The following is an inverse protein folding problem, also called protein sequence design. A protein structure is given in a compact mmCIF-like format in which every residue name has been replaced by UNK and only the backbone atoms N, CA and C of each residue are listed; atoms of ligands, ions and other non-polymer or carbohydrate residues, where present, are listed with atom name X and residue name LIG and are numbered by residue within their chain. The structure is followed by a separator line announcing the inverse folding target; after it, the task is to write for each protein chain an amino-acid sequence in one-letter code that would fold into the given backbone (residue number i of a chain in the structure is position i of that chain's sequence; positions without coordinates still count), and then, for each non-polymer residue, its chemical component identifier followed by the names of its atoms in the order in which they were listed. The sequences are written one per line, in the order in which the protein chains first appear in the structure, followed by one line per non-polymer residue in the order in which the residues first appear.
data_IF_481712961424
#
_entry.id   IF_481712961424
#
_cell.length_a   1.000
_cell.length_b   1.000
_cell.length_c   1.000
_cell.angle_alpha   90.00
_cell.angle_beta   90.00
_cell.angle_gamma   90.00
#
_symmetry.space_group_name_H-M   'P 1'
#
loop_
_entity.id
_entity.type
_entity.pdbx_description
1 polymer ?
#
# COMPACT_ATOMS: atom_id res chain seq x y z
N UNK A 1 -8.74 -4.13 3.82
CA UNK A 1 -9.11 -3.36 2.71
C UNK A 1 -9.53 -2.00 3.12
N UNK A 2 -10.45 -1.80 4.02
CA UNK A 2 -11.14 -0.82 3.83
C UNK A 2 -10.30 0.54 4.56
N UNK A 3 -9.03 0.09 5.19
CA UNK A 3 -8.03 1.54 6.14
C UNK A 3 -7.23 1.30 5.14
N UNK A 4 -6.82 0.25 3.59
CA UNK A 4 -6.30 1.00 2.49
C UNK A 4 -6.57 1.72 1.69
N UNK A 5 -8.36 1.85 1.43
CA UNK A 5 -8.76 2.50 0.45
C UNK A 5 -8.74 4.09 0.98
N UNK A 6 -9.29 4.17 2.60
CA UNK A 6 -9.04 5.40 3.22
C UNK A 6 -7.67 6.09 2.63
N UNK A 7 -6.61 5.60 3.61
CA UNK A 7 -5.54 6.23 2.98
C UNK A 7 -4.74 6.12 1.57
N UNK A 8 -5.77 5.81 0.45
CA UNK A 8 -5.02 5.66 -1.01
C UNK A 8 -6.39 6.83 -1.72
N UNK A 9 -7.26 7.25 -0.88
CA UNK A 9 -8.33 8.41 -1.20
C UNK A 9 -7.81 9.65 -0.57
N UNK A 10 -7.26 9.77 0.32
CA UNK A 10 -6.57 10.95 1.53
C UNK A 10 -5.24 10.70 0.53
N UNK A 11 -4.27 10.22 -0.20
CA UNK A 11 -3.20 10.23 -1.17
C UNK A 11 -3.99 11.11 -2.56
N UNK A 12 -4.60 10.96 -3.03
CA UNK A 12 -5.49 11.31 -4.15
C UNK A 12 -6.07 12.84 -4.00
N UNK A 13 -6.44 12.82 -2.93
CA UNK A 13 -6.92 14.58 -2.32
C UNK A 13 -5.44 14.96 -1.89
N UNK A 14 -4.73 14.73 -1.15
CA UNK A 14 -3.31 15.21 -1.56
C UNK A 14 -2.45 15.75 -2.70
N UNK A 15 -2.61 14.79 -3.46
CA UNK A 15 -1.58 14.74 -4.99
C UNK A 15 -1.91 15.83 -5.50
N UNK A 16 -3.30 16.36 -5.43
CA UNK A 16 -3.79 17.76 -6.19
C UNK A 16 -3.61 18.66 -5.83
N UNK A 17 -2.65 19.27 -4.02
CA UNK A 17 -2.54 20.09 -3.99
C UNK A 17 -0.69 20.70 -4.57
N UNK A 18 -0.59 21.85 -4.80
CA UNK A 18 0.44 22.55 -5.24
C UNK A 18 1.65 22.05 -4.88
N UNK A 19 2.12 21.68 -3.45
CA UNK A 19 3.23 21.09 -3.18
C UNK A 19 2.61 20.00 -2.07
N UNK A 20 2.05 18.68 -2.65
CA UNK A 20 1.88 17.38 -1.80
C UNK A 20 3.24 17.16 -0.74
N UNK A 21 2.80 17.44 0.66
CA UNK A 21 3.61 17.72 1.73
C UNK A 21 3.91 16.22 1.59
N UNK A 22 4.16 16.41 3.53
CA UNK A 22 4.90 14.92 4.08
C UNK A 22 3.42 13.95 4.16
N UNK A 23 2.38 14.45 4.50
CA UNK A 23 1.17 13.77 4.19
C UNK A 23 0.93 13.09 3.35
N UNK A 24 0.63 13.43 1.95
CA UNK A 24 0.86 12.51 0.69
C UNK A 24 1.82 11.48 1.05
N UNK A 25 3.23 11.65 1.35
CA UNK A 25 3.98 10.10 1.19
C UNK A 25 3.27 9.34 2.48
N UNK A 26 3.14 9.87 3.52
CA UNK A 26 2.65 8.61 4.31
C UNK A 26 1.53 7.91 3.96
N UNK A 27 0.49 8.81 3.48
CA UNK A 27 -1.19 8.65 3.02
C UNK A 27 -0.97 7.11 1.56
N UNK A 28 0.07 7.74 0.78
CA UNK A 28 0.57 7.08 -0.38
C UNK A 28 1.25 5.24 -0.10
N UNK A 29 2.51 5.35 1.19
CA UNK A 29 3.06 4.32 1.64
C UNK A 29 2.39 3.63 2.86
N UNK A 30 1.94 4.25 3.19
CA UNK A 30 0.73 3.43 4.22
C UNK A 30 -0.17 2.60 3.14
N UNK A 31 -1.35 3.26 2.33
CA UNK A 31 -1.96 2.65 1.52
C UNK A 31 -1.45 1.21 0.56
N UNK A 32 0.11 1.60 0.17
CA UNK A 32 0.48 0.05 -0.72
C UNK A 32 1.26 -0.88 0.22
N UNK A 33 1.23 -0.40 1.71
CA UNK A 33 1.67 -1.36 3.00
C UNK A 33 0.56 -2.39 3.30
N UNK A 34 -0.81 -1.46 3.64
CA UNK A 34 -1.56 -2.44 3.77
C UNK A 34 -2.66 -2.81 3.18
N UNK A 35 -2.16 -2.42 1.92
CA UNK A 35 -2.52 -3.48 0.34
C UNK A 35 -1.91 -4.59 0.20
N UNK A 36 -0.83 -4.67 0.56
CA UNK A 36 0.09 -5.75 0.45
C UNK A 36 -0.37 -7.09 1.66
N UNK A 37 -0.42 -6.39 2.95
CA UNK A 37 -0.60 -7.46 3.97
C UNK A 37 -2.28 -7.59 3.68
N UNK A 38 -3.37 -6.82 3.33
CA UNK A 38 -4.11 -7.57 3.02
C UNK A 38 -4.61 -8.75 1.95
N UNK A 39 -3.61 -9.09 1.66
CA UNK A 39 -3.56 -10.16 0.47
C UNK A 39 -3.35 -11.48 1.33
N UNK A 40 -2.78 -11.12 2.65
CA UNK A 40 -2.68 -12.36 3.34
C UNK A 40 -3.75 -12.18 4.59
N UNK A 41 -4.77 -11.29 4.46
CA UNK A 41 -5.22 -10.77 6.25
C UNK A 41 -6.25 -11.43 6.10
N UNK A 42 -6.72 -12.14 7.56
CA UNK A 42 -8.31 -12.62 7.66
C UNK A 42 -8.87 -11.85 8.75
N UNK A 43 -10.14 -12.14 8.98
CA UNK A 43 -11.03 -10.97 10.01
C UNK A 43 -11.18 -12.41 10.72
N UNK A 44 -11.34 -11.70 12.05
CA UNK A 44 -11.52 -12.14 13.37
C UNK A 44 -12.71 -11.82 14.12
N UNK A 45 -13.11 -12.54 14.51
CA UNK A 45 -14.42 -11.38 15.77
C UNK A 45 -13.65 -12.65 17.16
N UNK A 46 -13.41 -11.30 18.46
CA UNK A 46 -13.02 -12.26 19.37
C UNK A 46 -13.91 -11.28 20.71
N UNK A 47 -14.04 -12.21 21.89
CA UNK A 47 -14.56 -11.79 22.92
C UNK A 47 -15.77 -11.54 22.96
N UNK A 48 -16.99 -12.55 23.28
CA UNK A 48 -18.44 -12.08 23.09
C UNK A 48 -18.60 -11.22 24.96
N UNK A 49 -19.77 -10.38 24.78
CA UNK A 49 -20.19 -10.08 25.84
C UNK A 49 -21.24 -10.56 26.45
N UNK A 50 -21.68 -10.36 27.54
CA UNK A 50 -22.88 -10.86 27.82
C UNK A 50 -24.51 -11.17 27.20
N UNK A 51 -24.48 -9.64 25.99
CA UNK A 51 -25.28 -10.45 25.06
C UNK A 51 -24.86 -10.69 23.54
N UNK A 52 -24.07 -11.87 23.85
CA UNK A 52 -23.50 -12.30 22.54
C UNK A 52 -22.82 -11.82 21.40
N UNK A 53 -22.44 -10.26 21.57
CA UNK A 53 -21.81 -9.87 20.63
C UNK A 53 -20.23 -10.11 20.75
N UNK A 54 -19.91 -9.67 19.54
CA UNK A 54 -18.36 -9.36 19.78
C UNK A 54 -17.84 -8.57 19.91
N UNK A 55 -16.80 -8.39 21.06
CA UNK A 55 -16.22 -6.85 21.44
C UNK A 55 -15.13 -6.45 20.81
N UNK A 56 -14.14 -7.33 19.91
CA UNK A 56 -13.24 -7.41 19.30
C UNK A 56 -13.17 -7.31 17.77
N UNK A 57 -13.08 -7.03 17.05
CA UNK A 57 -12.99 -6.64 15.62
C UNK A 57 -11.65 -6.48 15.28
N UNK A 58 -10.77 -7.25 14.40
CA UNK A 58 -9.74 -7.55 13.77
C UNK A 58 -9.45 -8.06 12.87
N UNK A 59 -7.81 -7.94 12.17
CA UNK A 59 -7.90 -8.54 10.67
C UNK A 59 -6.35 -8.66 11.22
N UNK A 60 -5.76 -9.97 10.87
CA UNK A 60 -4.38 -10.51 11.20
C UNK A 60 -4.06 -10.91 10.04
N UNK A 61 -2.74 -10.54 9.57
CA UNK A 61 -2.02 -10.85 8.40
C UNK A 61 -0.86 -11.64 8.50
N UNK A 62 -0.39 -12.65 8.01
CA UNK A 62 0.73 -13.77 8.37
C UNK A 62 1.79 -12.52 7.17
N UNK A 63 2.05 -11.49 6.75
CA UNK A 63 2.82 -10.70 6.07
C UNK A 63 2.99 -9.70 7.11
N UNK A 64 4.24 -9.34 7.62
CA UNK A 64 4.87 -8.56 9.00
C UNK A 64 6.06 -7.73 8.41
N UNK A 65 5.91 -6.38 9.04
CA UNK A 65 6.93 -5.49 8.43
C UNK A 65 6.61 -4.09 8.02
N UNK A 66 7.36 -3.06 7.85
CA UNK A 66 7.55 -2.30 7.23
C UNK A 66 7.95 -1.56 5.55
N UNK A 67 9.10 -2.92 5.74
CA UNK A 67 9.65 -2.30 4.04
C UNK A 67 9.20 -3.34 2.91
N UNK A 68 8.72 -2.10 2.17
CA UNK A 68 7.87 -2.71 1.40
C UNK A 68 7.91 -3.88 -0.03
N UNK A 69 9.24 -3.56 0.00
CA UNK A 69 10.14 -4.96 -0.77
C UNK A 69 9.99 -6.05 -0.30
N UNK A 70 10.28 -6.03 0.83
CA UNK A 70 10.12 -7.48 2.28
C UNK A 70 8.71 -7.59 2.27
N UNK A 71 7.64 -7.08 2.49
CA UNK A 71 6.63 -7.28 2.26
C UNK A 71 5.81 -8.30 0.93
N UNK A 72 6.24 -7.09 -0.29
CA UNK A 72 5.99 -7.86 -1.66
C UNK A 72 6.49 -9.34 -1.69
N UNK A 73 7.93 -9.64 -1.44
CA UNK A 73 8.42 -10.84 -1.59
C UNK A 73 7.71 -12.16 -0.89
N UNK A 74 6.88 -11.41 0.22
CA UNK A 74 6.08 -12.59 1.34
C UNK A 74 4.68 -12.68 0.59
N UNK A 75 4.26 -12.37 -0.62
CA UNK A 75 3.16 -12.35 -1.12
C UNK A 75 3.28 -13.31 -1.87
N UNK A 76 2.21 -14.25 -2.30
CA UNK A 76 2.33 -15.83 -2.85
C UNK A 76 2.57 -14.50 -4.47
N UNK A 77 3.43 -15.71 -5.23
CA UNK A 77 4.29 -15.82 -6.69
C UNK A 77 3.25 -15.16 -7.41
N UNK A 78 1.85 -15.89 -8.02
CA UNK A 78 0.71 -15.75 -8.34
C UNK A 78 0.22 -14.28 -8.47
N UNK A 79 0.58 -13.81 -6.89
CA UNK A 79 0.02 -12.09 -6.76
C UNK A 79 1.05 -11.23 -7.15
N UNK A 80 1.83 -11.70 -6.63
CA UNK A 80 3.58 -10.73 -7.17
C UNK A 80 3.25 -10.34 -8.79
N UNK A 81 3.08 -11.80 -9.39
CA UNK A 81 2.70 -11.81 -11.04
C UNK A 81 1.77 -10.60 -11.77
N UNK A 82 0.31 -10.75 -11.31
CA UNK A 82 -0.62 -10.31 -11.13
C UNK A 82 -0.83 -9.25 -10.77
N UNK A 83 0.01 -8.35 -9.80
CA UNK A 83 0.52 -6.97 -9.29
C UNK A 83 1.67 -6.24 -10.74
N UNK A 84 2.44 -7.50 -11.17
CA UNK A 84 3.63 -6.46 -12.21
C UNK A 84 2.79 -6.62 -13.47
N UNK A 85 2.30 -7.75 -13.79
CA UNK A 85 1.45 -7.37 -14.72
C UNK A 85 0.44 -5.86 -14.87
N UNK A 86 -0.24 -5.89 -13.96
CA UNK A 86 -1.28 -4.82 -13.93
C UNK A 86 -0.34 -3.43 -14.00
N UNK A 87 0.74 -3.41 -13.21
CA UNK A 87 1.64 -2.20 -13.41
C UNK A 87 2.33 -1.68 -14.78
N UNK A 88 3.05 -3.02 -15.49
CA UNK A 88 2.96 -2.96 -16.78
C UNK A 88 1.92 -2.72 -18.21
N UNK A 89 0.83 -2.91 -17.50
CA UNK A 89 -0.23 -2.58 -18.52
C UNK A 89 -0.81 -0.88 -18.31
N UNK A 90 -0.35 -0.43 -17.28
CA UNK A 90 -0.54 0.98 -16.97
C UNK A 90 -0.44 2.16 -17.91
N UNK A 91 -1.17 2.71 -18.12
CA UNK A 91 -1.08 3.81 -19.06
C UNK A 91 -0.33 5.12 -18.11
N UNK A 92 -0.11 5.04 -16.89
CA UNK A 92 0.56 5.75 -15.87
C UNK A 92 2.40 5.73 -16.51
N UNK A 93 2.73 7.42 -16.68
CA UNK A 93 4.05 7.48 -17.66
C UNK A 93 4.69 7.13 -16.27
N UNK A 94 6.02 6.29 -16.71
CA UNK A 94 6.82 5.84 -15.40
C UNK A 94 8.40 5.65 -16.01
N UNK A 95 9.44 6.44 -15.15
CA UNK A 95 10.04 6.31 -14.95
C UNK A 95 10.93 5.17 -14.46
N UNK A 96 10.68 3.93 -14.13
CA UNK A 96 10.94 2.83 -13.86
C UNK A 96 10.17 1.66 -15.14
N UNK A 97 11.20 0.89 -15.33
CA UNK A 97 10.75 -0.33 -15.91
C UNK A 97 9.82 -1.67 -15.47
N UNK A 98 9.98 -1.39 -14.17
CA UNK A 98 9.12 -2.85 -13.53
C UNK A 98 8.40 -2.12 -12.17
N UNK A 99 7.34 -2.68 -11.47
CA UNK A 99 6.99 -3.07 -10.21
C UNK A 99 8.11 -2.77 -9.15
N UNK A 100 8.87 -3.58 -9.24
CA UNK A 100 10.05 -4.32 -8.38
C UNK A 100 10.76 -2.97 -7.97
N UNK A 101 11.51 -2.35 -9.19
CA UNK A 101 12.44 -1.17 -9.41
C UNK A 101 11.76 0.08 -8.69
N UNK A 102 10.51 -0.03 -9.06
CA UNK A 102 9.87 1.37 -8.21
C UNK A 102 9.43 1.25 -6.73
N UNK A 103 9.33 -0.35 -6.09
CA UNK A 103 9.28 -0.66 -4.92
C UNK A 103 10.28 -0.23 -4.37
N UNK A 104 11.50 -0.77 -4.90
CA UNK A 104 12.64 -0.46 -4.14
C UNK A 104 13.21 1.35 -3.97
N UNK A 105 12.81 1.84 -5.24
CA UNK A 105 12.72 3.61 -4.98
C UNK A 105 11.59 3.87 -3.90
N UNK A 106 10.82 3.40 -3.84
CA UNK A 106 9.75 3.90 -2.65
C UNK A 106 10.22 3.71 -1.43
N UNK A 107 10.56 2.21 -1.59
CA UNK A 107 10.93 1.73 0.09
C UNK A 107 12.06 2.88 0.67
N UNK A 108 12.95 2.78 -0.13
CA UNK A 108 14.15 3.82 0.62
C UNK A 108 13.75 4.82 1.26
N UNK A 109 12.71 5.92 -0.16
CA UNK A 109 12.33 7.44 0.46
C UNK A 109 11.69 6.92 1.39
N UNK A 110 10.56 6.31 1.77
CA UNK A 110 9.48 6.21 2.39
C UNK A 110 9.98 6.07 4.22
N UNK A 111 11.25 5.56 3.87
CA UNK A 111 12.26 5.23 5.65
C UNK A 111 12.66 6.49 5.74
N UNK A 112 13.49 7.14 4.50
CA UNK A 112 14.60 8.24 4.92
C UNK A 112 13.24 9.45 5.53
N UNK A 113 11.82 9.96 4.64
CA UNK A 113 11.42 10.66 4.58
C UNK A 113 11.47 11.23 6.18
N UNK A 114 10.63 9.76 7.19
CA UNK A 114 10.32 9.85 7.80
C UNK A 114 11.76 10.68 9.34
N UNK A 115 13.02 10.53 8.58
CA UNK A 115 14.22 11.34 9.39
C UNK A 115 14.17 12.83 8.59
N UNK A 116 13.38 13.29 7.71
CA UNK A 116 13.56 14.73 6.72
C UNK A 116 14.27 15.91 8.34
N UNK A 117 13.78 15.53 9.15
CA UNK A 117 14.21 16.68 10.45
C UNK A 117 15.64 16.21 11.02
N UNK A 118 16.10 15.05 10.60
CA UNK A 118 17.19 14.64 11.06
C UNK A 118 18.47 14.99 10.04
N UNK A 119 18.05 15.97 8.93
CA UNK A 119 18.94 16.16 8.02
C UNK A 119 19.14 15.31 6.36
N UNK A 120 18.08 14.66 6.60
CA UNK A 120 18.31 13.23 5.84
C UNK A 120 18.04 14.29 4.59
N UNK A 121 18.34 14.22 2.90
CA UNK A 121 17.62 14.13 2.01
C UNK A 121 17.33 13.43 1.51
N UNK A 122 16.09 13.05 0.79
CA UNK A 122 15.90 11.87 0.12
C UNK A 122 15.14 12.83 -1.35
N UNK A 123 15.47 11.82 -2.18
CA UNK A 123 14.40 12.27 -3.83
C UNK A 123 13.48 11.05 -3.84
N UNK A 124 12.41 11.75 -3.75
CA UNK A 124 11.16 10.87 -4.44
C UNK A 124 10.16 11.54 -5.27
N UNK A 125 10.30 10.41 -6.70
CA UNK A 125 8.62 10.36 -7.28
C UNK A 125 7.23 10.20 -6.73
N UNK A 126 6.66 11.51 -6.52
CA UNK A 126 5.53 11.55 -5.83
C UNK A 126 4.82 10.66 -6.72
N UNK A 127 4.67 10.88 -8.43
CA UNK A 127 3.86 10.71 -9.58
C UNK A 127 3.85 9.20 -9.54
N UNK A 128 4.89 8.28 -8.90
CA UNK A 128 5.58 6.74 -9.18
C UNK A 128 4.66 6.32 -7.98
N UNK A 129 4.88 7.03 -6.94
CA UNK A 129 4.28 6.43 -5.43
C UNK A 129 2.68 6.33 -5.88
N UNK A 130 2.29 7.49 -5.70
CA UNK A 130 0.66 7.44 -6.26
C UNK A 130 0.36 6.10 -7.22
N UNK A 131 0.95 5.87 -8.77
CA UNK A 131 0.82 4.98 -9.18
C UNK A 131 0.78 3.95 -9.03
N UNK A 132 1.75 3.57 -8.00
CA UNK A 132 1.50 2.26 -7.15
C UNK A 132 0.53 1.69 -6.64
N UNK A 133 0.34 3.20 -5.23
CA UNK A 133 -1.06 2.51 -4.56
C UNK A 133 -2.00 2.90 -5.48
N UNK A 134 -2.22 3.33 -6.65
CA UNK A 134 -3.49 3.43 -8.08
C UNK A 134 -3.71 1.78 -8.02
N UNK A 135 -2.27 0.77 -8.52
CA UNK A 135 -2.11 -0.52 -9.04
C UNK A 135 -2.25 -1.62 -8.24
N UNK A 136 -2.11 -1.18 -6.91
CA UNK A 136 -2.72 -2.01 -5.53
C UNK A 136 -3.99 -1.46 -5.43
N UNK A 137 -4.51 -0.79 -5.07
CA UNK A 137 -6.04 -0.52 -5.17
C UNK A 137 -6.58 -0.87 -5.88
N UNK A 138 -6.58 -0.94 -7.15
CA UNK A 138 -7.31 -1.69 -8.18
C UNK A 138 -7.43 -2.99 -8.23
N UNK A 139 -6.35 -3.75 -8.29
CA UNK A 139 -5.96 -5.26 -7.87
C UNK A 139 -6.24 -6.03 -7.00
N UNK A 140 -6.12 -5.43 -5.72
CA UNK A 140 -6.95 -5.84 -4.73
C UNK A 140 -8.12 -5.30 -4.67
N UNK A 141 -9.17 -4.70 -5.26
CA UNK A 141 -10.18 -4.69 -5.61
C UNK A 141 -10.64 -5.37 -6.02
N UNK A 142 -10.40 -5.82 -7.47
CA UNK A 142 -10.47 -7.26 -8.24
C UNK A 142 -10.65 -8.32 -7.86
N UNK A 143 -9.55 -8.62 -7.03
CA UNK A 143 -9.52 -9.95 -6.08
C UNK A 143 -11.21 -10.49 -5.65
N UNK A 144 -11.37 -9.01 -4.32
CA UNK A 144 -12.40 -9.11 -3.84
C UNK A 144 -13.63 -8.93 -4.41
N UNK A 145 -14.07 -8.42 -5.51
CA UNK A 145 -14.97 -8.34 -6.35
C UNK A 145 -15.49 -9.74 -7.09
N UNK A 146 -14.19 -10.60 -7.42
CA UNK A 146 -13.94 -11.42 -7.85
C UNK A 146 -14.75 -13.05 -6.87
N UNK A 147 -14.31 -12.91 -5.22
CA UNK A 147 -14.73 -13.65 -4.54
C UNK A 147 -16.17 -13.42 -3.77
N UNK A 148 -16.93 -12.43 -4.22
CA UNK A 148 -18.50 -11.61 -4.02
C UNK A 148 -18.84 -12.45 -4.95
#
# INVERSE_FOLDING_TARGET
MGKAIEFNDAAHALYVRKHPGSPFITCASFSVELYIKSLSAKTYYDGRDSFGNYKDLYSKSDINGHRLTKLFEKVPENLQNGLRLCYLDSDYPSDFKSLDLVLEHIDSSFVDFRYSFEKKKYSLNMTALLKVSDIFHRYVYQLYEKLD
#
